data_IF_518147351639
#
_entry.id   IF_518147351639
#
_cell.length_a   1.000
_cell.length_b   1.000
_cell.length_c   1.000
_cell.angle_alpha   90.00
_cell.angle_beta   90.00
_cell.angle_gamma   90.00
#
_symmetry.space_group_name_H-M   'P 1'
#
loop_
_entity.id
_entity.type
_entity.pdbx_description
1 polymer ?
#
# COMPACT_ATOMS: atom_id res chain seq x y z
N UNK A 1 17.04 8.37 10.41
CA UNK A 1 16.40 7.81 9.31
C UNK A 1 16.24 6.17 9.84
N UNK A 2 16.58 5.50 10.42
CA UNK A 2 15.82 3.81 10.76
C UNK A 2 14.20 4.02 10.93
N UNK A 3 14.18 4.43 11.99
CA UNK A 3 12.71 4.65 12.31
C UNK A 3 11.26 4.70 11.07
N UNK A 4 11.92 5.87 10.27
CA UNK A 4 10.63 6.31 9.06
C UNK A 4 10.87 4.92 8.55
N UNK A 5 11.23 4.25 8.11
CA UNK A 5 11.21 2.77 7.41
C UNK A 5 10.63 1.72 8.34
N UNK A 6 10.88 1.46 9.75
CA UNK A 6 10.46 0.76 10.58
C UNK A 6 8.87 0.75 10.55
N UNK A 7 8.09 2.46 10.80
CA UNK A 7 6.69 2.82 11.09
C UNK A 7 6.18 3.47 9.92
N UNK A 8 6.67 3.19 8.85
CA UNK A 8 5.88 3.63 7.35
C UNK A 8 5.83 2.51 6.40
N UNK A 9 6.77 1.84 6.42
CA UNK A 9 6.82 0.82 5.17
C UNK A 9 6.57 -0.84 5.28
N UNK A 10 6.17 -1.48 4.49
CA UNK A 10 5.42 -2.25 4.61
C UNK A 10 6.53 -3.31 4.79
N UNK A 11 6.34 -4.02 5.55
CA UNK A 11 7.61 -4.79 5.86
C UNK A 11 7.18 -6.95 5.11
N UNK A 12 8.15 -7.11 4.40
CA UNK A 12 7.90 -8.42 3.58
C UNK A 12 9.35 -9.38 3.74
N UNK A 13 8.92 -10.43 5.11
CA UNK A 13 10.43 -11.14 5.35
C UNK A 13 11.37 -9.84 6.02
N UNK A 14 12.67 -9.86 5.33
CA UNK A 14 13.96 -8.93 6.01
C UNK A 14 13.73 -7.90 4.80
N UNK A 15 13.43 -7.67 4.14
CA UNK A 15 12.82 -6.56 3.01
C UNK A 15 11.60 -5.54 3.56
N UNK A 16 11.61 -4.01 3.34
CA UNK A 16 10.99 -2.61 2.97
C UNK A 16 10.33 -2.84 1.82
N UNK A 17 9.14 -2.63 1.78
CA UNK A 17 8.63 -1.91 0.59
C UNK A 17 8.84 -0.41 0.98
N UNK A 18 9.40 0.40 0.45
CA UNK A 18 9.72 1.76 0.39
C UNK A 18 9.56 2.70 -0.54
N UNK A 19 9.52 3.98 -0.47
CA UNK A 19 9.55 5.09 -1.65
C UNK A 19 10.60 5.14 -1.67
N UNK A 20 10.73 5.30 -3.11
CA UNK A 20 12.30 5.49 -3.57
C UNK A 20 12.51 6.91 -3.34
N UNK A 21 11.76 8.13 -2.25
CA UNK A 21 11.49 8.95 -1.86
C UNK A 21 10.47 9.29 -1.44
N UNK A 22 10.87 9.28 0.28
CA UNK A 22 9.67 9.97 0.94
C UNK A 22 9.33 10.95 1.04
N UNK A 23 10.13 12.10 0.04
CA UNK A 23 8.90 13.52 -0.43
C UNK A 23 8.22 12.83 -1.51
N UNK A 24 8.24 11.72 -2.05
CA UNK A 24 7.09 11.23 -3.09
C UNK A 24 6.52 10.41 -2.57
N UNK A 25 5.82 10.11 -1.72
CA UNK A 25 4.92 9.14 -1.16
C UNK A 25 3.55 8.90 -1.85
N UNK A 26 3.23 7.62 -2.28
CA UNK A 26 2.27 7.91 -3.35
C UNK A 26 1.23 7.87 -2.37
N UNK A 27 -0.24 8.43 -2.65
CA UNK A 27 -1.30 8.26 -1.97
C UNK A 27 -1.61 7.71 -1.28
N UNK A 28 -1.31 6.10 -1.81
CA UNK A 28 -1.78 4.88 -1.34
C UNK A 28 -1.23 5.00 0.55
N UNK A 29 -0.43 5.53 0.61
CA UNK A 29 0.45 5.65 2.42
C UNK A 29 -0.28 6.10 3.48
N UNK A 30 -1.46 7.13 3.07
CA UNK A 30 -2.54 8.35 3.76
C UNK A 30 -3.65 7.27 3.63
N UNK A 31 -3.84 6.08 3.09
CA UNK A 31 -5.25 5.87 3.12
C UNK A 31 -5.60 4.37 3.88
N UNK A 32 -6.53 4.61 4.50
CA UNK A 32 -6.57 3.66 5.94
C UNK A 32 -7.04 2.27 5.93
N UNK A 33 -6.80 1.28 6.59
CA UNK A 33 -7.26 -0.36 6.38
C UNK A 33 -8.91 0.07 6.76
N UNK A 34 -9.41 -1.15 5.90
CA UNK A 34 -10.89 -1.70 6.72
C UNK A 34 -11.02 -2.96 5.87
N UNK A 35 -11.58 -3.93 6.22
CA UNK A 35 -11.72 -5.71 6.40
C UNK A 35 -13.09 -5.37 5.13
N UNK A 36 -13.72 -4.60 4.91
CA UNK A 36 -14.62 -3.75 3.87
C UNK A 36 -14.74 -2.79 2.61
N UNK A 37 -12.88 -3.08 2.17
CA UNK A 37 -12.67 -1.47 1.73
C UNK A 37 -13.46 -1.25 0.42
N UNK A 38 -13.22 0.08 0.08
CA UNK A 38 -13.81 0.57 -1.02
C UNK A 38 -12.27 0.89 -2.28
N UNK A 39 -11.60 0.47 -1.91
CA UNK A 39 -10.54 0.55 -3.16
C UNK A 39 -9.48 -0.55 -2.97
N UNK A 40 -8.80 -0.85 -3.89
CA UNK A 40 -7.90 -2.06 -4.51
C UNK A 40 -6.73 -1.29 -4.86
N UNK A 41 -5.55 -2.12 -4.85
CA UNK A 41 -3.99 -1.46 -5.03
C UNK A 41 -3.80 -2.58 -6.46
N UNK A 42 -3.41 -2.66 -8.00
CA UNK A 42 -2.56 -3.24 -9.00
C UNK A 42 -1.52 -3.47 -8.49
N UNK A 43 -1.04 -4.70 -9.29
CA UNK A 43 0.48 -4.50 -9.43
C UNK A 43 1.25 -3.75 -9.57
N UNK A 44 1.10 -2.74 -10.12
CA UNK A 44 2.28 -1.63 -9.82
C UNK A 44 2.01 -0.54 -9.23
N UNK A 45 1.71 -1.05 -8.10
CA UNK A 45 1.27 0.25 -6.55
C UNK A 45 0.32 1.21 -7.08
N UNK A 46 -1.23 1.20 -8.11
CA UNK A 46 -1.69 2.15 -8.84
C UNK A 46 -3.14 1.51 -8.07
N UNK A 47 -3.98 2.70 -7.63
CA UNK A 47 -4.76 2.53 -6.50
C UNK A 47 -6.46 2.81 -7.32
N UNK A 48 -7.14 2.13 -7.38
CA UNK A 48 -8.56 1.81 -8.01
C UNK A 48 -10.08 1.78 -6.89
N UNK A 49 -10.83 2.60 -7.15
CA UNK A 49 -11.96 2.21 -6.84
C UNK A 49 -12.95 1.16 -7.12
N UNK A 50 -13.35 0.01 -6.05
CA UNK A 50 -13.98 -1.32 -6.59
C UNK A 50 -15.83 -1.03 -6.81
N UNK A 51 -15.85 0.13 -6.21
CA UNK A 51 -17.60 0.77 -6.69
C UNK A 51 -17.58 1.88 -6.72
N UNK A 52 -18.39 2.87 -7.05
CA UNK A 52 -19.13 3.90 -6.83
C UNK A 52 -18.70 4.67 -5.56
N UNK A 53 -17.89 5.75 -4.96
CA UNK A 53 -17.81 6.32 -3.86
C UNK A 53 -18.49 7.76 -3.29
N UNK A 54 -19.42 7.64 -2.32
CA UNK A 54 -20.17 9.22 -2.07
C UNK A 54 -19.39 10.17 -1.65
N UNK A 55 -19.58 11.13 -2.18
CA UNK A 55 -18.92 12.51 -1.31
C UNK A 55 -18.64 12.09 0.24
N UNK A 56 -17.80 12.53 1.11
CA UNK A 56 -17.42 12.24 2.14
C UNK A 56 -17.34 11.10 2.75
N UNK A 57 -17.59 10.06 1.84
CA UNK A 57 -16.60 8.30 2.18
C UNK A 57 -15.17 8.53 2.10
N UNK A 58 -15.00 7.90 3.37
CA UNK A 58 -13.78 7.72 3.28
C UNK A 58 -13.32 6.39 2.32
N UNK A 59 -11.95 6.79 1.76
CA UNK A 59 -11.17 5.58 0.65
C UNK A 59 -10.54 4.80 1.83
N UNK A 60 -10.23 3.90 1.58
CA UNK A 60 -9.97 2.47 2.59
C UNK A 60 -9.27 1.53 1.81
N UNK A 61 -8.65 0.78 1.82
CA UNK A 61 -7.73 -0.54 1.32
C UNK A 61 -7.98 -1.77 2.30
N UNK A 62 -7.32 -3.34 1.98
CA UNK A 62 -7.70 -4.21 2.52
C UNK A 62 -5.63 -4.43 2.88
N UNK A 63 -4.86 -4.03 4.24
CA UNK A 63 -3.86 -3.99 4.02
C UNK A 63 -3.32 -5.64 4.10
N UNK A 64 -4.01 -6.31 4.05
CA UNK A 64 -3.63 -8.38 3.78
C UNK A 64 -3.33 -7.90 2.48
N UNK A 65 -3.87 -7.53 1.31
CA UNK A 65 -3.39 -7.04 -0.27
C UNK A 65 -1.96 -6.57 -0.77
N UNK A 66 -1.34 -6.13 0.66
CA UNK A 66 0.19 -5.76 0.53
C UNK A 66 1.19 -6.65 1.61
N UNK A 67 0.47 -7.29 2.33
CA UNK A 67 1.18 -8.14 2.86
C UNK A 67 1.88 -9.84 1.93
N UNK A 68 0.75 -9.72 1.24
CA UNK A 68 0.98 -11.02 0.31
C UNK A 68 1.48 -10.71 -1.09
N UNK A 69 2.19 -9.51 -1.43
CA UNK A 69 2.43 -9.36 -2.74
C UNK A 69 4.12 -10.23 -2.41
N UNK A 70 4.03 -10.83 -2.83
CA UNK A 70 5.04 -12.10 -3.24
C UNK A 70 6.15 -11.12 -4.18
N UNK A 71 7.01 -11.02 -3.64
CA UNK A 71 8.06 -10.39 -5.14
C UNK A 71 8.07 -11.32 -5.26
N UNK A 72 8.32 -11.36 -6.87
CA UNK A 72 8.94 -12.10 -8.27
C UNK A 72 10.09 -12.13 -7.63
N UNK A 73 10.14 -13.68 -7.18
CA UNK A 73 11.55 -14.39 -7.27
C UNK A 73 12.07 -14.56 -8.90
N UNK A 74 12.92 -12.81 -9.09
CA UNK A 74 13.50 -13.34 -10.80
C UNK A 74 14.64 -12.21 -10.65
N UNK A 75 16.09 -12.36 -10.36
CA UNK A 75 16.87 -11.74 -10.69
C UNK A 75 17.96 -13.26 -11.13
N UNK A 76 17.86 -13.27 -12.07
CA UNK A 76 19.52 -14.14 -12.26
C UNK A 76 20.09 -13.25 -12.93
#
# INVERSE_FOLDING_TARGET
>A
MRKLYEDYCVKTGDKYGAPVSFNRINVSWYLNHSSKPNAYVDQNYRVFAKRYINKGEEITLDYKTFMEVKIPTRWK
#
